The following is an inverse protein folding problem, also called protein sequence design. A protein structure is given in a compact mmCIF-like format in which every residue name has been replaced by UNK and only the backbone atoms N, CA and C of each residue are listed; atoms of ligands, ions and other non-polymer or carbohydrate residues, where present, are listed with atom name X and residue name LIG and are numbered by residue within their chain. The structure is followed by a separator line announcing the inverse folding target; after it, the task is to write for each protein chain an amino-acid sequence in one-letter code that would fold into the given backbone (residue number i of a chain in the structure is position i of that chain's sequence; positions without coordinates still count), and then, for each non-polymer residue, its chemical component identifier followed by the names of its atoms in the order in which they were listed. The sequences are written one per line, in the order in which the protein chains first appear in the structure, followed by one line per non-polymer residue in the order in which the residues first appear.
data_IF_421122508514
#
_entry.id   IF_421122508514
#
_cell.length_a   1.000
_cell.length_b   1.000
_cell.length_c   1.000
_cell.angle_alpha   90.00
_cell.angle_beta   90.00
_cell.angle_gamma   90.00
#
_symmetry.space_group_name_H-M   'P 1'
#
loop_
_entity.id
_entity.type
_entity.pdbx_description
1 polymer ?
#
# COMPACT_ATOMS: atom_id res chain seq x y z
N UNK A 1 29.42 1.77 16.40
CA UNK A 1 28.77 0.85 17.26
C UNK A 1 27.27 1.25 16.60
N UNK A 2 26.24 -0.16 16.16
CA UNK A 2 25.30 0.34 15.82
C UNK A 2 24.17 0.62 17.12
N UNK A 3 23.14 1.69 17.30
CA UNK A 3 22.42 1.46 17.99
C UNK A 3 21.59 0.80 18.12
N UNK A 4 20.93 -0.51 18.77
CA UNK A 4 19.75 -1.10 19.13
C UNK A 4 19.12 -0.81 20.11
N UNK A 5 17.92 -0.28 19.50
CA UNK A 5 16.85 0.42 20.30
C UNK A 5 15.72 -1.15 20.40
N UNK A 6 15.60 -1.21 21.56
CA UNK A 6 14.37 -2.60 21.63
C UNK A 6 13.12 -1.70 22.26
N UNK A 7 12.09 -2.39 21.87
CA UNK A 7 10.80 -1.64 21.72
C UNK A 7 9.75 -2.95 22.37
N UNK A 8 9.39 -3.05 23.60
CA UNK A 8 8.69 -4.12 24.23
C UNK A 8 7.17 -3.90 23.19
N UNK A 9 6.36 -4.98 22.27
CA UNK A 9 5.11 -4.75 21.81
C UNK A 9 4.12 -5.16 22.73
N UNK A 10 4.08 -6.03 24.05
CA UNK A 10 3.34 -6.38 24.61
C UNK A 10 3.60 -5.11 26.25
N UNK A 11 2.41 -5.32 26.85
CA UNK A 11 0.94 -5.42 26.37
C UNK A 11 0.53 -4.61 25.53
N UNK A 12 0.02 -5.29 24.53
CA UNK A 12 -0.63 -3.67 23.67
C UNK A 12 -1.48 -2.78 23.54
N UNK A 13 -2.17 -2.86 25.45
CA UNK A 13 -2.66 -2.30 26.10
C UNK A 13 -1.84 -0.74 26.56
N UNK A 14 -0.91 -0.92 26.17
CA UNK A 14 0.31 0.21 26.41
C UNK A 14 0.16 1.42 25.05
N UNK A 15 -0.52 1.03 23.86
CA UNK A 15 0.07 1.22 23.05
C UNK A 15 -1.80 1.74 22.84
N UNK A 16 -2.75 1.97 23.98
CA UNK A 16 -4.21 1.90 23.83
C UNK A 16 -4.00 3.77 24.20
N UNK A 17 -3.13 3.81 25.37
CA UNK A 17 -3.53 5.92 25.72
C UNK A 17 -1.97 6.14 25.96
N UNK A 18 -1.94 7.57 25.78
CA UNK A 18 -1.01 8.53 26.47
C UNK A 18 0.02 8.93 25.85
N UNK A 19 0.62 8.37 24.95
CA UNK A 19 1.71 9.11 24.22
C UNK A 19 1.94 9.73 22.74
N UNK A 20 1.76 11.01 22.60
CA UNK A 20 2.24 11.93 21.71
C UNK A 20 1.17 12.84 21.51
N UNK A 21 0.97 14.13 21.27
CA UNK A 21 0.01 15.08 20.75
C UNK A 21 0.01 15.31 19.44
N UNK A 22 -0.04 14.02 18.42
CA UNK A 22 -0.95 13.61 17.19
C UNK A 22 -2.37 13.49 18.05
N UNK A 23 -2.84 14.38 17.46
CA UNK A 23 -4.49 14.46 17.54
C UNK A 23 -5.03 13.50 16.70
N UNK A 24 -5.25 12.20 17.94
CA UNK A 24 -6.01 11.32 17.68
C UNK A 24 -7.64 11.44 17.89
N UNK A 25 -8.18 12.18 16.82
CA UNK A 25 -10.08 12.05 17.29
C UNK A 25 -10.29 10.76 17.46
N UNK A 26 -10.96 10.15 18.24
CA UNK A 26 -11.65 9.18 18.72
C UNK A 26 -12.55 8.43 17.41
N UNK A 27 -11.95 7.34 16.74
CA UNK A 27 -12.48 7.01 15.47
C UNK A 27 -12.21 7.34 14.00
N UNK A 28 -10.73 8.64 14.22
CA UNK A 28 -10.61 9.06 12.62
C UNK A 28 -9.66 7.28 12.25
N UNK A 29 -10.06 6.82 11.44
CA UNK A 29 -9.32 6.33 9.95
C UNK A 29 -9.02 7.43 9.17
N UNK A 30 -8.08 8.15 9.19
CA UNK A 30 -7.50 8.88 8.27
C UNK A 30 -8.05 8.54 6.97
N UNK A 31 -8.75 9.41 6.21
CA UNK A 31 -9.73 9.00 5.13
C UNK A 31 -8.78 9.11 3.78
N UNK A 32 -8.66 7.36 3.44
CA UNK A 32 -7.25 6.80 2.63
C UNK A 32 -8.47 7.76 1.44
N UNK A 33 -7.48 8.78 1.02
CA UNK A 33 -7.35 9.72 0.32
C UNK A 33 -6.56 9.69 -0.89
N UNK A 34 -6.85 9.06 -2.65
CA UNK A 34 -5.66 8.77 -3.17
C UNK A 34 -5.07 9.97 -3.43
N UNK A 35 -3.73 10.00 -3.59
CA UNK A 35 -2.99 11.40 -4.10
C UNK A 35 -2.59 11.41 -5.45
N UNK A 36 -2.30 10.53 -5.90
CA UNK A 36 -1.56 10.12 -7.15
C UNK A 36 -1.79 8.76 -7.55
N UNK A 37 -1.85 8.30 -8.55
CA UNK A 37 -1.53 6.73 -9.42
C UNK A 37 -0.49 7.00 -10.23
N UNK A 38 0.18 5.69 -10.94
CA UNK A 38 0.74 4.99 -11.93
C UNK A 38 0.51 3.62 -12.22
N UNK A 39 0.79 3.52 -13.14
CA UNK A 39 0.70 2.14 -13.93
C UNK A 39 2.17 1.46 -14.17
N UNK A 40 2.16 -0.39 -14.03
CA UNK A 40 3.15 -0.28 -15.28
C UNK A 40 2.75 -1.11 -16.12
N UNK A 41 3.37 -1.67 -17.23
CA UNK A 41 3.32 -2.18 -18.31
C UNK A 41 3.58 -3.50 -17.99
N UNK A 42 2.94 -4.48 -19.07
CA UNK A 42 3.46 -5.75 -19.43
C UNK A 42 5.13 -6.17 -19.19
N UNK A 43 5.90 -4.89 -19.53
CA UNK A 43 6.98 -5.19 -19.57
C UNK A 43 7.58 -4.46 -17.78
N UNK A 44 6.94 -4.33 -17.16
CA UNK A 44 7.16 -3.86 -15.88
C UNK A 44 7.71 -2.42 -15.96
N UNK A 45 7.65 -1.52 -17.42
CA UNK A 45 7.93 -0.38 -17.22
C UNK A 45 7.10 0.86 -16.85
N UNK A 46 7.49 1.92 -15.94
CA UNK A 46 6.71 2.69 -15.09
C UNK A 46 5.98 3.67 -16.59
N UNK A 47 4.79 3.85 -16.23
CA UNK A 47 4.14 5.20 -17.00
C UNK A 47 3.43 5.54 -15.85
N UNK A 48 3.10 6.58 -15.94
CA UNK A 48 2.27 7.94 -15.31
C UNK A 48 1.36 8.01 -15.66
N UNK A 49 0.53 7.06 -15.84
CA UNK A 49 -1.43 6.92 -16.68
C UNK A 49 -1.94 5.75 -15.87
N UNK A 50 -3.17 5.60 -16.60
CA UNK A 50 -4.03 4.92 -15.72
C UNK A 50 -4.11 3.65 -16.40
N UNK A 51 -3.22 3.36 -17.72
CA UNK A 51 -3.71 1.70 -18.18
C UNK A 51 -3.50 0.74 -17.81
N UNK A 52 -2.87 0.34 -16.79
CA UNK A 52 -3.22 -0.74 -15.87
C UNK A 52 -4.81 -1.02 -15.44
N UNK A 53 -5.19 -0.14 -15.14
CA UNK A 53 -7.08 0.14 -14.47
C UNK A 53 -7.68 -0.91 -15.01
N UNK A 54 -8.38 -2.18 -14.25
CA UNK A 54 -9.11 -2.85 -15.13
C UNK A 54 -10.40 -2.61 -14.23
N UNK A 55 -11.45 -3.12 -15.03
CA UNK A 55 -12.85 -3.09 -14.46
C UNK A 55 -13.43 -4.32 -14.17
N UNK A 56 -13.53 -4.94 -13.34
CA UNK A 56 -14.05 -6.12 -12.47
C UNK A 56 -15.50 -6.38 -13.90
N UNK A 57 -15.33 -7.45 -14.49
CA UNK A 57 -16.32 -8.14 -15.48
C UNK A 57 -16.64 -9.81 -15.07
N UNK A 58 -17.87 -10.25 -14.56
CA UNK A 58 -18.03 -11.29 -13.95
C UNK A 58 -17.83 -12.66 -15.25
N UNK A 59 -16.99 -13.65 -14.97
CA UNK A 59 -16.74 -14.43 -15.60
C UNK A 59 -18.00 -15.46 -15.91
N UNK A 60 -17.87 -16.24 -16.90
CA UNK A 60 -18.75 -17.32 -16.91
C UNK A 60 -18.52 -18.62 -15.99
N UNK A 61 -19.21 -18.92 -15.14
CA UNK A 61 -18.98 -19.85 -14.44
C UNK A 61 -19.55 -21.13 -15.01
N UNK A 62 -18.87 -22.46 -14.75
CA UNK A 62 -18.00 -23.34 -14.66
C UNK A 62 -16.33 -22.78 -15.69
N UNK A 63 -15.68 -22.08 -14.32
CA UNK A 63 -14.34 -21.40 -15.42
C UNK A 63 -12.91 -22.36 -15.17
N UNK A 64 -12.42 -22.57 -15.33
CA UNK A 64 -10.81 -23.51 -15.37
C UNK A 64 -9.50 -22.24 -15.26
N UNK A 65 -9.43 -22.36 -13.79
CA UNK A 65 -8.69 -21.24 -13.38
C UNK A 65 -7.17 -21.56 -13.86
N UNK A 66 -7.04 -23.03 -14.17
CA UNK A 66 -5.61 -23.65 -15.01
C UNK A 66 -5.13 -23.23 -16.15
N UNK A 67 -6.31 -23.11 -16.97
CA UNK A 67 -6.27 -22.63 -18.43
C UNK A 67 -5.07 -21.51 -18.94
N UNK A 68 -4.13 -21.50 -19.39
CA UNK A 68 -3.04 -20.84 -19.55
C UNK A 68 -1.94 -20.80 -18.78
N UNK A 69 -1.95 -21.91 -17.37
CA UNK A 69 -0.55 -21.78 -17.03
C UNK A 69 0.88 -21.95 -17.75
N UNK A 70 0.55 -22.60 -18.40
CA UNK A 70 1.89 -22.97 -19.58
C UNK A 70 2.28 -21.43 -20.39
N UNK A 71 1.71 -20.29 -20.08
CA UNK A 71 1.91 -19.07 -21.05
C UNK A 71 1.67 -18.01 -20.11
N UNK A 72 1.81 -18.56 -18.69
CA UNK A 72 1.99 -17.33 -17.29
C UNK A 72 3.31 -17.09 -17.71
N UNK A 73 3.08 -15.43 -17.96
CA UNK A 73 4.55 -14.54 -17.63
C UNK A 73 4.58 -14.30 -16.29
N UNK A 74 5.09 -15.16 -15.35
CA UNK A 74 5.84 -14.48 -13.87
C UNK A 74 7.04 -13.49 -14.15
N UNK A 75 6.51 -11.96 -13.33
CA UNK A 75 7.25 -11.41 -13.47
C UNK A 75 8.52 -11.39 -12.47
N UNK A 76 9.63 -11.09 -12.59
CA UNK A 76 10.67 -11.52 -12.31
C UNK A 76 10.75 -10.77 -10.81
N UNK A 77 10.28 -11.70 -9.83
CA UNK A 77 10.08 -11.00 -8.17
C UNK A 77 11.90 -11.09 -7.75
N UNK A 78 12.81 -11.10 -8.74
CA UNK A 78 14.70 -11.46 -7.90
C UNK A 78 15.03 -9.74 -7.38
N UNK A 79 14.17 -8.98 -8.52
CA UNK A 79 14.65 -7.23 -7.84
C UNK A 79 13.69 -7.22 -6.67
N UNK A 80 14.46 -6.09 -5.33
CA UNK A 80 14.44 -5.69 -4.80
C UNK A 80 13.26 -4.31 -5.30
N UNK A 81 11.78 -4.12 -4.99
CA UNK A 81 11.15 -3.46 -5.69
C UNK A 81 11.30 -2.11 -4.54
N UNK A 82 12.09 -1.17 -5.31
CA UNK A 82 12.73 0.01 -4.79
C UNK A 82 11.17 0.96 -4.98
N UNK A 83 12.07 1.86 -3.87
CA UNK A 83 10.71 2.95 -3.90
C UNK A 83 10.65 3.81 -5.06
N UNK A 84 11.15 3.75 -6.07
CA UNK A 84 11.69 4.97 -7.44
C UNK A 84 10.25 4.83 -8.15
N UNK A 85 9.31 4.03 -8.18
CA UNK A 85 7.51 4.28 -8.71
C UNK A 85 7.49 5.26 -8.16
N UNK A 86 7.25 4.75 -6.89
CA UNK A 86 6.14 5.43 -5.76
C UNK A 86 6.60 6.81 -5.80
N UNK A 87 7.97 6.94 -5.51
CA UNK A 87 8.67 8.46 -5.69
C UNK A 87 8.25 9.16 -6.95
N UNK A 88 8.28 8.77 -7.88
CA UNK A 88 8.71 9.17 -9.47
C UNK A 88 7.02 9.51 -9.53
N UNK A 89 5.94 8.71 -8.99
CA UNK A 89 4.95 9.26 -9.07
C UNK A 89 4.40 10.37 -8.14
N UNK A 90 4.89 10.31 -6.74
CA UNK A 90 4.74 11.62 -5.91
C UNK A 90 5.49 13.07 -6.71
N UNK A 91 6.72 12.91 -7.09
CA UNK A 91 7.36 13.70 -7.85
C UNK A 91 6.61 14.44 -8.32
N UNK A 92 6.34 13.98 -10.07
CA UNK A 92 5.28 14.33 -10.82
C UNK A 92 3.87 15.19 -10.08
N UNK A 93 3.50 14.39 -9.17
CA UNK A 93 1.92 15.11 -8.71
C UNK A 93 2.73 16.42 -7.82
N UNK A 94 3.78 16.76 -6.79
CA UNK A 94 4.15 17.50 -6.58
C UNK A 94 4.63 18.46 -7.50
N UNK A 95 4.80 18.53 -8.70
CA UNK A 95 5.55 19.35 -9.70
C UNK A 95 4.04 19.89 -10.42
N UNK A 96 3.25 19.27 -10.42
CA UNK A 96 1.73 19.69 -10.95
C UNK A 96 0.99 20.56 -10.05
N UNK A 97 1.64 20.80 -8.76
CA UNK A 97 0.68 21.37 -7.76
C UNK A 97 1.42 21.79 -7.41
N UNK A 98 2.67 22.53 -7.62
CA UNK A 98 4.23 23.41 -7.43
C UNK A 98 4.08 23.44 -5.42
N UNK A 99 3.49 22.11 -4.91
CA UNK A 99 3.87 22.27 -2.92
C UNK A 99 3.95 21.10 -3.20
N UNK A 100 4.96 20.90 -1.98
CA UNK A 100 5.43 19.80 -0.98
C UNK A 100 4.36 18.86 -0.77
N UNK A 101 4.28 17.80 -0.36
CA UNK A 101 2.99 16.63 -0.14
C UNK A 101 3.09 17.23 1.41
N UNK A 102 1.98 16.76 2.29
CA UNK A 102 2.51 16.83 3.81
C UNK A 102 1.79 15.31 3.92
N UNK A 103 3.33 14.64 4.25
CA UNK A 103 3.42 13.54 4.50
C UNK A 103 4.57 13.17 5.29
N UNK A 104 4.34 12.59 6.41
CA UNK A 104 5.25 11.68 7.38
C UNK A 104 6.11 10.86 6.98
N UNK A 105 5.32 10.06 6.52
CA UNK A 105 5.91 8.55 6.00
C UNK A 105 5.63 8.03 4.28
N UNK A 106 6.39 7.28 3.64
CA UNK A 106 6.08 7.19 2.26
C UNK A 106 6.59 5.37 2.45
N UNK A 107 5.44 4.66 2.32
CA UNK A 107 5.85 3.38 1.78
C UNK A 107 4.91 2.69 1.47
N UNK A 108 5.22 1.05 0.92
CA UNK A 108 3.98 0.23 0.01
C UNK A 108 3.55 -0.30 1.49
N UNK A 109 2.20 -0.60 0.78
CA UNK A 109 1.35 -0.94 2.15
C UNK A 109 1.72 -2.26 2.27
N UNK A 110 2.30 -3.42 1.73
CA UNK A 110 2.80 -4.27 1.88
C UNK A 110 3.51 -4.39 3.19
N UNK A 111 4.35 -3.53 3.49
CA UNK A 111 5.54 -2.74 4.65
C UNK A 111 4.72 -2.82 5.56
N UNK A 112 3.49 -1.40 5.94
CA UNK A 112 2.57 -1.89 6.46
C UNK A 112 1.59 -2.47 7.38
N UNK A 113 1.29 -3.65 6.31
CA UNK A 113 0.80 -4.89 6.66
C UNK A 113 1.85 -5.87 7.23
N UNK A 114 2.89 -5.90 7.31
CA UNK A 114 4.15 -7.00 7.81
C UNK A 114 3.88 -6.38 9.84
N UNK A 115 3.90 -4.93 9.85
CA UNK A 115 4.30 -4.44 11.05
C UNK A 115 2.93 -4.49 11.76
N UNK A 116 2.13 -5.51 11.58
CA UNK A 116 0.62 -5.28 12.04
C UNK A 116 0.44 -5.87 13.06
N UNK A 117 0.43 -5.87 14.28
CA UNK A 117 0.47 -7.14 15.21
C UNK A 117 -0.29 -8.80 14.38
N UNK A 118 -0.10 -9.61 14.42
CA UNK A 118 -0.80 -11.01 14.50
C UNK A 118 -2.29 -11.48 15.68
N UNK A 119 -2.15 -10.42 16.67
CA UNK A 119 -3.26 -10.32 17.36
C UNK A 119 -4.17 -9.36 16.46
N UNK A 120 -5.25 -9.70 16.20
CA UNK A 120 -6.41 -9.05 15.21
C UNK A 120 -7.10 -7.93 16.10
N UNK A 121 -6.51 -6.65 14.88
CA UNK A 121 -7.16 -5.83 14.62
C UNK A 121 -8.41 -6.24 13.74
N UNK A 122 -10.12 -6.40 14.16
CA UNK A 122 -11.08 -6.79 13.26
C UNK A 122 -11.10 -5.85 12.62
N UNK A 123 -10.92 -5.81 11.30
CA UNK A 123 -11.22 -4.49 10.37
C UNK A 123 -12.47 -4.27 10.00
N UNK A 124 -12.81 -3.22 10.68
CA UNK A 124 -13.96 -2.95 9.85
C UNK A 124 -14.51 -3.77 8.41
N UNK A 125 -15.70 -3.78 8.99
CA UNK A 125 -16.35 -4.39 7.45
C UNK A 125 -16.88 -3.24 6.53
N UNK A 126 -15.74 -3.11 5.46
CA UNK A 126 -16.75 -2.16 4.47
C UNK A 126 -17.29 -2.64 3.76
N UNK A 127 -18.66 -3.04 3.66
CA UNK A 127 -20.03 -3.18 3.35
C UNK A 127 -19.50 -2.51 1.92
N UNK A 128 -19.29 -3.25 0.68
CA UNK A 128 -19.22 -3.11 -0.52
C UNK A 128 -20.55 -3.63 -1.06
N UNK A 129 -21.58 -2.42 -0.92
CA UNK A 129 -22.53 -2.73 -1.70
C UNK A 129 -22.38 -2.92 -3.29
#
# INVERSE_FOLDING_TARGET
MAQMNNYDIAPVSRFASLHAAVRRPRACIAIAAEITFFSFDEDHQFRHDDSSLRYYYPPALPCDLNKGFQTFRQLDDSGDDHLDGLLEALIAHEKEKGSKTDIDFVTWRGMMTKVRPSGGIQEPRLCVE
#
